data_IF_490091938139
#
_entry.id   IF_490091938139
#
_cell.length_a   1.000
_cell.length_b   1.000
_cell.length_c   1.000
_cell.angle_alpha   90.00
_cell.angle_beta   90.00
_cell.angle_gamma   90.00
#
_symmetry.space_group_name_H-M   'P 1'
#
loop_
_entity.id
_entity.type
_entity.pdbx_description
1 polymer ?
#
# COMPACT_ATOMS: atom_id res chain seq x y z
N UNK A 1 -3.71 -0.77 -21.15
CA UNK A 1 -3.03 -0.81 -19.66
C UNK A 1 -2.37 -1.94 -19.47
N UNK A 2 -1.45 -1.27 -18.85
CA UNK A 2 -0.54 -2.64 -18.79
C UNK A 2 -0.97 -3.51 -17.32
N UNK A 3 -1.20 -4.84 -17.77
CA UNK A 3 -1.22 -5.50 -16.64
C UNK A 3 0.30 -5.93 -15.48
N UNK A 4 -0.16 -6.38 -14.14
CA UNK A 4 0.85 -6.43 -12.93
C UNK A 4 -0.07 -7.39 -12.19
N UNK A 5 1.12 -8.14 -11.02
CA UNK A 5 0.80 -8.75 -10.28
C UNK A 5 1.73 -8.56 -9.02
N UNK A 6 0.18 -8.80 -8.03
CA UNK A 6 0.41 -7.98 -6.47
C UNK A 6 0.25 -9.30 -5.59
N UNK A 7 0.56 -9.30 -4.56
CA UNK A 7 0.60 -10.15 -3.76
C UNK A 7 -0.11 -9.20 -2.82
N UNK A 8 -1.75 -9.57 -2.37
CA UNK A 8 -2.36 -8.71 -1.63
C UNK A 8 -3.27 -9.36 -0.50
N UNK A 9 -2.22 -9.10 0.83
CA UNK A 9 -2.90 -9.24 1.55
C UNK A 9 -4.21 -9.15 2.13
N UNK A 10 -4.98 -9.70 2.07
CA UNK A 10 -6.16 -9.89 2.30
C UNK A 10 -6.74 -10.08 3.86
N UNK A 11 -6.43 -10.78 4.43
CA UNK A 11 -5.76 -11.04 6.18
C UNK A 11 -5.48 -10.02 6.59
N UNK A 12 -5.24 -8.65 6.40
CA UNK A 12 -5.28 -7.39 7.12
C UNK A 12 -6.52 -6.97 6.34
N UNK A 13 -6.99 -6.36 7.40
CA UNK A 13 -8.30 -5.53 7.20
C UNK A 13 -8.18 -4.43 6.35
N UNK A 14 -7.06 -3.47 6.48
CA UNK A 14 -7.18 -2.05 5.49
C UNK A 14 -6.33 -2.59 3.97
N UNK A 15 -5.63 -4.01 3.66
CA UNK A 15 -5.53 -4.05 2.67
C UNK A 15 -6.57 -4.91 1.48
N UNK A 16 -7.48 -5.49 2.76
CA UNK A 16 -8.77 -6.17 2.55
C UNK A 16 -9.90 -4.86 1.73
N UNK A 17 -9.66 -3.62 2.74
CA UNK A 17 -10.61 -2.94 2.73
C UNK A 17 -10.27 -1.91 1.04
N UNK A 18 -9.30 -1.87 0.96
CA UNK A 18 -8.63 -1.29 -0.31
C UNK A 18 -8.78 -2.24 -1.77
N UNK A 19 -8.47 -3.89 -1.67
CA UNK A 19 -8.93 -4.64 -2.59
C UNK A 19 -10.61 -4.62 -3.01
N UNK A 20 -11.27 -4.61 -1.96
CA UNK A 20 -12.12 -4.65 -2.29
C UNK A 20 -12.98 -3.86 -3.02
N UNK A 21 -12.75 -2.42 -2.77
CA UNK A 21 -12.51 -1.21 -3.38
C UNK A 21 -12.38 -1.18 -4.84
N UNK A 22 -11.77 -2.13 -4.86
CA UNK A 22 -11.04 -2.43 -6.24
C UNK A 22 -10.24 -1.42 -7.09
N UNK A 23 -9.66 -0.41 -6.55
CA UNK A 23 -8.57 0.30 -6.95
C UNK A 23 -7.28 0.62 -5.77
N UNK A 24 -6.55 0.38 -5.65
CA UNK A 24 -5.22 0.36 -4.44
C UNK A 24 -4.79 1.60 -5.70
N UNK A 25 -4.30 2.37 -4.75
CA UNK A 25 -3.41 3.43 -4.42
C UNK A 25 -2.25 3.82 -3.80
N UNK A 26 -0.82 4.15 -4.51
CA UNK A 26 -0.02 4.91 -3.84
C UNK A 26 -0.07 5.73 -2.52
N UNK A 27 0.74 5.65 -1.71
CA UNK A 27 0.50 6.98 -0.95
C UNK A 27 0.41 8.22 -1.53
N UNK A 28 -0.20 9.34 -0.83
CA UNK A 28 -0.59 10.56 -1.50
C UNK A 28 0.57 11.29 -0.80
N UNK A 29 0.94 12.80 -1.33
CA UNK A 29 1.97 13.15 -0.98
C UNK A 29 1.35 14.59 -0.17
N UNK A 30 2.03 14.50 0.97
CA UNK A 30 1.22 14.81 2.58
C UNK A 30 2.58 15.13 2.98
N UNK A 31 3.05 16.54 3.21
CA UNK A 31 4.18 16.80 3.97
C UNK A 31 3.78 17.41 4.86
N UNK A 32 3.03 17.10 6.51
CA UNK A 32 2.80 17.38 7.65
C UNK A 32 3.69 16.89 8.23
N UNK A 33 4.79 17.24 8.46
CA UNK A 33 5.72 16.47 9.58
C UNK A 33 5.14 17.21 10.82
N UNK A 34 4.78 16.39 11.67
CA UNK A 34 5.34 15.18 11.86
C UNK A 34 5.24 13.26 11.31
N UNK A 35 4.28 13.70 9.97
CA UNK A 35 3.68 12.43 9.30
C UNK A 35 4.00 12.37 8.40
N UNK A 36 4.36 11.26 7.65
CA UNK A 36 4.22 10.49 6.78
C UNK A 36 3.57 9.34 5.91
N UNK A 37 3.16 9.43 5.09
CA UNK A 37 1.90 8.71 4.51
C UNK A 37 2.95 7.90 4.45
N UNK A 38 2.35 6.51 4.05
CA UNK A 38 3.49 5.44 3.00
C UNK A 38 1.75 4.15 2.47
N UNK A 39 2.54 3.56 1.78
CA UNK A 39 1.66 2.97 1.15
C UNK A 39 0.69 1.74 1.94
N UNK A 40 -0.24 1.17 1.86
CA UNK A 40 -0.93 0.26 2.27
C UNK A 40 -0.49 -1.12 2.29
N UNK A 41 0.18 -1.35 1.23
CA UNK A 41 1.04 -2.32 1.36
C UNK A 41 1.72 -2.35 2.39
N UNK A 42 2.79 -1.39 1.98
CA UNK A 42 3.62 -1.31 3.12
C UNK A 42 3.28 -1.64 4.44
N UNK A 43 2.59 -0.66 5.02
CA UNK A 43 1.67 -0.52 6.34
C UNK A 43 1.89 -2.25 6.56
N UNK A 44 0.97 -2.88 5.44
CA UNK A 44 0.59 -4.60 6.02
C UNK A 44 1.86 -5.39 5.87
N UNK A 45 2.81 -4.84 5.31
CA UNK A 45 3.90 -5.80 5.82
C UNK A 45 4.82 -5.66 7.26
N UNK A 46 4.33 -4.52 7.75
CA UNK A 46 4.86 -4.04 8.77
C UNK A 46 3.91 -4.19 10.25
N UNK A 47 3.03 -5.56 9.76
CA UNK A 47 2.36 -5.97 10.88
C UNK A 47 3.02 -6.67 11.83
N UNK A 48 4.07 -6.69 11.95
CA UNK A 48 4.90 -7.77 13.39
C UNK A 48 5.76 -6.65 14.45
N UNK A 49 5.44 -6.67 14.85
CA UNK A 49 6.22 -5.15 15.70
C UNK A 49 7.31 -5.54 16.02
N UNK A 50 8.03 -7.25 16.27
CA UNK A 50 9.44 -6.91 16.59
C UNK A 50 10.53 -7.04 14.96
N UNK A 51 9.86 -6.59 14.08
CA UNK A 51 10.60 -6.83 12.66
C UNK A 51 11.31 -5.62 12.68
N UNK A 52 12.78 -5.92 12.07
CA UNK A 52 13.51 -4.70 12.22
C UNK A 52 13.23 -3.80 10.67
N UNK A 53 12.05 -4.34 9.64
CA UNK A 53 11.86 -4.33 8.36
C UNK A 53 11.66 -2.52 8.37
N UNK A 54 10.87 -1.65 9.08
CA UNK A 54 10.66 -0.65 9.05
C UNK A 54 12.29 0.45 9.23
N UNK A 55 12.97 0.06 10.08
CA UNK A 55 13.94 0.80 10.32
C UNK A 55 15.23 0.37 8.91
N UNK A 56 15.15 -0.86 8.30
CA UNK A 56 15.81 -1.40 6.93
C UNK A 56 15.04 -0.94 5.85
N UNK A 57 13.73 -0.17 5.64
CA UNK A 57 13.19 0.26 4.28
C UNK A 57 13.54 1.80 4.61
N UNK A 58 13.64 2.64 5.90
CA UNK A 58 14.29 3.64 6.44
C UNK A 58 15.87 3.79 5.76
N UNK A 59 16.36 3.46 5.93
CA UNK A 59 17.72 2.94 5.51
C UNK A 59 18.00 2.82 3.91
N UNK A 60 17.21 2.10 3.16
CA UNK A 60 17.20 1.64 1.76
C UNK A 60 16.73 3.00 1.49
N UNK A 61 15.56 3.73 2.00
CA UNK A 61 14.93 5.10 1.64
C UNK A 61 16.15 6.16 1.50
N UNK A 62 16.86 6.37 2.30
CA UNK A 62 17.91 7.46 2.77
C UNK A 62 18.70 7.45 1.79
N UNK A 63 19.14 6.07 1.37
CA UNK A 63 20.66 6.12 0.02
C UNK A 63 19.91 6.56 -1.43
N UNK A 64 18.58 6.33 -1.36
CA UNK A 64 17.28 6.61 -2.40
C UNK A 64 17.67 7.77 -2.67
N UNK A 65 17.39 8.66 -1.25
CA UNK A 65 16.99 10.17 -1.67
C UNK A 65 18.16 11.08 -2.06
N UNK A 66 19.37 10.26 -1.58
CA UNK A 66 21.07 10.69 -1.43
C UNK A 66 21.27 10.67 -3.05
N UNK A 67 21.02 9.17 -3.84
CA UNK A 67 21.57 8.86 -4.52
C UNK A 67 20.93 8.98 -6.23
N UNK A 68 19.40 8.11 -5.69
CA UNK A 68 18.32 8.01 -6.99
C UNK A 68 17.62 8.70 -6.63
N UNK A 69 17.09 10.18 -6.71
CA UNK A 69 15.79 10.89 -6.31
C UNK A 69 14.99 10.73 -7.17
N UNK A 70 14.87 9.99 -8.63
CA UNK A 70 14.26 10.12 -9.99
C UNK A 70 13.53 8.67 -9.56
N UNK A 71 14.26 7.70 -8.42
CA UNK A 71 12.99 6.67 -8.28
C UNK A 71 11.81 6.28 -7.53
N UNK A 72 11.06 5.80 -7.56
CA UNK A 72 10.14 6.25 -6.69
C UNK A 72 9.94 5.24 -5.15
N UNK A 73 10.12 5.65 -4.22
CA UNK A 73 10.18 5.35 -2.96
C UNK A 73 9.08 4.62 -2.71
N UNK A 74 10.24 3.13 -1.75
CA UNK A 74 9.41 2.44 -1.30
C UNK A 74 8.61 2.29 -0.12
N UNK A 75 8.43 3.22 0.51
CA UNK A 75 7.45 4.01 1.52
C UNK A 75 6.12 3.81 0.45
N UNK A 76 6.30 4.93 -0.41
CA UNK A 76 5.01 5.39 -1.05
C UNK A 76 4.64 4.46 -2.37
N UNK A 77 5.00 4.15 -2.99
CA UNK A 77 4.80 3.21 -3.83
C UNK A 77 3.99 1.62 -3.33
N UNK A 78 3.24 1.00 -4.45
CA UNK A 78 2.67 0.12 -4.27
C UNK A 78 3.77 -1.03 -4.99
N UNK A 79 3.85 -2.44 -4.50
CA UNK A 79 4.54 -3.20 -4.97
C UNK A 79 3.94 -4.22 -5.71
N UNK A 80 4.54 -4.54 -7.12
CA UNK A 80 4.10 -5.16 -7.90
C UNK A 80 5.16 -6.35 -8.79
N UNK A 81 4.90 -7.18 -9.06
CA UNK A 81 5.17 -8.18 -10.08
C UNK A 81 5.50 -7.68 -11.62
N UNK A 82 6.37 -7.77 -12.59
CA UNK A 82 6.20 -7.32 -13.89
C UNK A 82 5.53 -8.58 -14.70
N UNK A 83 5.78 -9.88 -14.48
CA UNK A 83 5.02 -10.92 -14.94
C UNK A 83 4.50 -12.24 -13.79
N UNK A 84 3.34 -12.45 -14.23
CA UNK A 84 2.80 -13.73 -13.39
C UNK A 84 4.13 -14.75 -13.22
N UNK A 85 5.04 -15.03 -13.94
CA UNK A 85 6.51 -16.15 -13.80
C UNK A 85 6.87 -15.40 -12.25
N UNK A 86 7.15 -13.88 -12.11
CA UNK A 86 8.00 -13.54 -11.25
C UNK A 86 7.30 -13.74 -9.71
N UNK A 87 5.90 -13.68 -10.03
CA UNK A 87 5.28 -13.94 -8.79
C UNK A 87 5.41 -15.10 -8.37
N UNK A 88 4.91 -15.91 -9.14
CA UNK A 88 5.23 -17.52 -9.18
C UNK A 88 7.22 -18.03 -8.51
N UNK A 89 8.13 -17.35 -9.29
CA UNK A 89 9.31 -17.23 -8.22
C UNK A 89 9.27 -17.02 -7.06
N UNK A 90 8.55 -15.76 -6.82
CA UNK A 90 8.98 -14.93 -5.65
C UNK A 90 7.81 -16.39 -4.28
N UNK A 91 7.16 -17.05 -5.04
CA UNK A 91 6.54 -17.94 -3.79
C UNK A 91 7.08 -18.86 -2.82
N UNK A 92 8.68 -19.46 -3.74
CA UNK A 92 9.67 -19.70 -2.53
C UNK A 92 10.43 -18.87 -1.30
N UNK A 93 9.75 -17.52 -1.70
CA UNK A 93 10.49 -16.68 -0.49
C UNK A 93 9.69 -16.61 1.26
N UNK A 94 8.25 -17.37 1.00
CA UNK A 94 7.71 -17.50 1.91
C UNK A 94 6.12 -17.80 1.77
N UNK A 95 5.47 -17.93 2.83
CA UNK A 95 4.16 -18.23 2.81
C UNK A 95 3.26 -16.99 2.29
N UNK A 96 4.02 -15.68 3.03
CA UNK A 96 3.02 -14.33 2.61
C UNK A 96 2.98 -14.40 0.59
N UNK A 97 3.44 -14.68 0.00
CA UNK A 97 3.28 -15.34 -1.75
C UNK A 97 2.78 -16.40 -1.70
N UNK A 98 1.86 -16.79 -0.89
CA UNK A 98 0.61 -17.74 -1.49
C UNK A 98 -0.37 -17.30 -2.37
N UNK A 99 -0.38 -18.23 -2.82
CA UNK A 99 -1.36 -17.92 -4.45
C UNK A 99 -2.88 -17.06 -3.93
N UNK A 100 -2.76 -17.52 -2.76
CA UNK A 100 -3.71 -16.87 -2.16
C UNK A 100 -4.21 -15.35 -2.13
N UNK A 101 -2.67 -14.86 -2.30
CA UNK A 101 -2.76 -13.65 -1.93
C UNK A 101 -2.69 -12.63 -3.62
N UNK A 102 -2.97 -13.57 -4.28
CA UNK A 102 -2.51 -13.66 -5.70
C UNK A 102 -3.30 -12.36 -6.43
N UNK A 103 -2.99 -11.56 -7.32
CA UNK A 103 -4.03 -10.77 -7.80
C UNK A 103 -3.33 -9.99 -9.65
N UNK A 104 -3.82 -10.27 -10.08
CA UNK A 104 -3.99 -9.62 -11.21
C UNK A 104 -4.36 -7.79 -11.15
N UNK A 105 -3.85 -7.19 -11.71
CA UNK A 105 -3.79 -5.77 -11.36
C UNK A 105 -3.76 -5.15 -12.85
N UNK A 106 -4.56 -4.34 -12.91
CA UNK A 106 -3.94 -3.18 -13.75
C UNK A 106 -3.65 -1.63 -13.71
N UNK A 107 -2.72 -1.30 -14.52
CA UNK A 107 -2.04 0.17 -14.11
C UNK A 107 -3.28 1.49 -14.64
N UNK A 108 -3.58 1.87 -13.91
CA UNK A 108 -4.38 3.09 -14.52
C UNK A 108 -3.48 4.11 -15.41
N UNK A 109 -4.09 5.04 -16.19
CA UNK A 109 -3.38 5.98 -16.81
C UNK A 109 -3.01 7.06 -15.66
N UNK A 110 -1.39 7.54 -16.11
CA UNK A 110 -1.09 8.10 -15.23
C UNK A 110 -0.34 7.72 -14.07
N UNK A 111 -0.34 6.10 -14.30
CA UNK A 111 0.86 5.65 -13.05
C UNK A 111 2.26 5.25 -13.78
N UNK A 112 3.14 5.96 -12.74
CA UNK A 112 4.27 5.71 -13.53
C UNK A 112 5.20 4.33 -12.37
N UNK A 113 6.23 3.68 -12.63
CA UNK A 113 6.93 2.63 -12.05
C UNK A 113 8.81 3.10 -12.33
N UNK A 114 9.04 2.46 -11.19
CA UNK A 114 10.73 2.07 -11.29
C UNK A 114 11.08 0.41 -11.29
N UNK A 115 11.30 0.22 -12.07
CA UNK A 115 12.07 -1.70 -12.17
C UNK A 115 12.95 -1.84 -11.83
N UNK A 116 12.97 -2.99 -10.76
CA UNK A 116 14.13 -3.46 -9.96
C UNK A 116 14.41 -5.11 -9.46
N UNK A 117 15.53 -5.67 -9.06
CA UNK A 117 15.28 -6.99 -9.44
C UNK A 117 14.99 -7.46 -7.23
N UNK A 118 13.60 -7.77 -7.26
CA UNK A 118 13.82 -7.51 -5.85
C UNK A 118 14.26 -9.20 -4.81
N UNK A 119 15.27 -9.78 -5.63
CA UNK A 119 16.26 -10.94 -4.94
C UNK A 119 17.55 -10.03 -4.62
N UNK A 120 17.27 -8.60 -4.62
CA UNK A 120 18.25 -7.85 -3.75
C UNK A 120 17.62 -7.68 -2.38
N UNK A 121 16.56 -7.25 -2.60
CA UNK A 121 16.14 -6.97 -0.90
C UNK A 121 15.79 -8.42 -0.52
N UNK A 122 15.28 -9.49 -0.61
CA UNK A 122 14.89 -11.05 -0.06
C UNK A 122 16.19 -11.17 0.11
N UNK A 123 17.53 -11.85 -0.23
CA UNK A 123 18.90 -12.12 -0.21
C UNK A 123 19.58 -11.03 0.57
N UNK A 124 18.75 -9.70 0.79
CA UNK A 124 19.84 -9.11 1.71
C UNK A 124 20.57 -9.37 3.01
N UNK A 125 21.87 -9.28 2.95
CA UNK A 125 22.56 -9.79 4.47
C UNK A 125 21.74 -9.45 5.66
N UNK A 126 21.31 -9.95 6.38
CA UNK A 126 20.56 -9.46 7.83
C UNK A 126 21.74 -9.87 8.74
N UNK A 127 21.05 -9.66 9.84
CA UNK A 127 21.72 -9.99 11.31
C UNK A 127 21.16 -11.08 11.68
N UNK A 128 21.44 -11.21 13.53
CA UNK A 128 20.96 -12.31 13.92
C UNK A 128 19.15 -11.39 14.65
N UNK A 129 19.51 -10.11 14.28
CA UNK A 129 18.07 -9.18 14.95
C UNK A 129 17.35 -8.92 13.80
N UNK A 130 18.02 -9.04 12.55
CA UNK A 130 17.40 -8.69 10.99
C UNK A 130 17.43 -7.73 10.84
N UNK A 131 18.06 -6.42 11.42
CA UNK A 131 18.81 -5.42 10.74
C UNK A 131 20.05 -5.69 9.48
N UNK A 132 20.06 -4.79 8.91
CA UNK A 132 20.95 -4.71 7.66
C UNK A 132 22.37 -4.90 7.97
N UNK A 133 23.07 -5.66 7.86
CA UNK A 133 24.62 -6.11 7.93
C UNK A 133 25.21 -4.97 6.89
N UNK A 134 24.93 -4.73 5.81
CA UNK A 134 25.45 -4.03 4.65
C UNK A 134 24.53 -3.50 4.11
N UNK A 135 24.80 -2.14 3.46
CA UNK A 135 24.14 -1.40 2.50
C UNK A 135 24.66 -1.39 1.19
N UNK A 136 25.54 -2.07 0.98
CA UNK A 136 26.30 -2.21 -0.76
C UNK A 136 25.53 -2.32 -1.78
N UNK A 137 24.60 -3.54 -1.72
CA UNK A 137 23.76 -4.01 -2.13
C UNK A 137 22.33 -3.16 -2.77
N UNK A 138 22.74 -2.04 -2.28
CA UNK A 138 21.26 -1.12 -2.43
C UNK A 138 21.71 -0.42 -3.43
N UNK A 139 22.54 0.19 -3.62
CA UNK A 139 23.39 0.70 -5.31
C UNK A 139 22.68 0.17 -6.07
N UNK A 140 23.20 -1.02 -6.86
CA UNK A 140 22.74 -1.89 -7.82
C UNK A 140 21.08 -1.87 -7.87
N UNK A 141 20.76 -2.25 -6.70
CA UNK A 141 19.45 -2.64 -7.20
C UNK A 141 18.42 -1.35 -6.67
N UNK A 142 18.86 -0.08 -6.77
CA UNK A 142 18.22 1.17 -7.11
C UNK A 142 18.67 1.17 -8.71
N UNK A 143 19.32 1.08 -8.57
CA UNK A 143 20.07 1.36 -10.63
C UNK A 143 19.06 -0.05 -11.23
N UNK A 144 18.66 -0.96 -11.12
CA UNK A 144 17.76 -2.05 -11.71
C UNK A 144 18.15 -2.91 -12.21
N UNK A 145 19.89 -3.24 -11.66
CA UNK A 145 20.71 -4.61 -11.94
C UNK A 145 20.30 -5.61 -11.35
N UNK A 146 19.86 -6.65 -12.26
CA UNK A 146 19.86 -8.23 -12.12
C UNK A 146 21.17 -8.70 -10.91
N UNK A 147 20.40 -9.25 -9.77
CA UNK A 147 20.87 -10.08 -9.13
C UNK A 147 22.01 -11.03 -9.29
N UNK A 148 23.11 -11.08 -8.56
CA UNK A 148 24.21 -11.82 -9.67
C UNK A 148 23.50 -13.59 -9.17
N UNK A 149 24.18 -14.58 -10.02
CA UNK A 149 23.93 -16.01 -10.23
C UNK A 149 22.28 -16.65 -9.77
N UNK A 150 21.44 -15.85 -10.04
CA UNK A 150 19.84 -15.83 -10.55
C UNK A 150 19.28 -15.73 -11.38
N UNK A 151 18.17 -16.02 -11.46
CA UNK A 151 17.46 -15.69 -12.57
C UNK A 151 16.89 -14.40 -12.16
N UNK A 152 16.59 -13.35 -12.55
CA UNK A 152 16.06 -11.72 -11.78
C UNK A 152 14.47 -11.98 -11.45
N UNK A 153 13.91 -11.75 -10.42
CA UNK A 153 12.63 -11.71 -10.45
C UNK A 153 12.12 -10.14 -10.45
N UNK A 154 11.47 -9.49 -11.41
CA UNK A 154 11.55 -8.32 -11.42
C UNK A 154 10.29 -7.66 -10.91
N UNK A 155 10.22 -7.00 -10.21
CA UNK A 155 9.40 -5.96 -8.94
C UNK A 155 9.23 -4.39 -9.53
N UNK A 156 8.17 -3.89 -9.91
CA UNK A 156 7.84 -2.62 -9.92
C UNK A 156 7.13 -1.88 -8.87
N UNK A 157 8.14 -0.96 -8.48
CA UNK A 157 7.48 0.12 -7.32
C UNK A 157 6.84 0.90 -8.42
N UNK A 158 5.40 0.90 -7.91
CA UNK A 158 4.34 1.67 -8.59
C UNK A 158 3.90 2.96 -8.18
N UNK A 159 4.49 4.36 -8.20
CA UNK A 159 3.34 5.75 -8.40
C UNK A 159 2.17 5.88 -8.91
N UNK A 160 0.89 5.93 -8.30
CA UNK A 160 0.00 6.71 -9.05
C UNK A 160 -1.67 5.55 -8.66
N UNK A 161 -2.74 4.58 -9.55
CA UNK A 161 -3.34 3.79 -8.86
C UNK A 161 -3.22 2.05 -9.90
N UNK A 162 -3.87 1.49 -9.30
CA UNK A 162 -3.75 0.16 -10.24
C UNK A 162 -5.49 -0.49 -9.75
N UNK A 163 -6.25 -1.01 -10.55
CA UNK A 163 -7.06 -1.27 -10.61
C UNK A 163 -7.39 -3.04 -10.40
N UNK A 164 -7.99 -3.70 -8.88
CA UNK A 164 -8.01 -4.70 -8.89
C UNK A 164 -9.06 -5.75 -9.94
N UNK A 165 -8.43 -6.20 -10.60
CA UNK A 165 -8.91 -7.70 -11.78
C UNK A 165 -9.38 -8.38 -10.96
N UNK A 166 -10.68 -9.08 -11.09
CA UNK A 166 -11.07 -10.61 -10.58
C UNK A 166 -11.77 -10.07 -9.49
N UNK A 167 -12.89 -10.82 -9.08
CA UNK A 167 -13.94 -10.82 -8.40
C UNK A 167 -13.59 -11.71 -7.48
N UNK A 168 -12.79 -12.98 -7.26
CA UNK A 168 -13.07 -13.99 -6.15
C UNK A 168 -11.86 -13.53 -5.11
N UNK A 169 -10.94 -12.44 -5.49
CA UNK A 169 -10.02 -12.26 -4.13
C UNK A 169 -11.06 -11.03 -3.47
N UNK A 170 -11.75 -9.83 -4.19
CA UNK A 170 -12.52 -8.72 -4.03
C UNK A 170 -13.71 -9.69 -2.87
N UNK A 171 -14.59 -10.36 -3.39
CA UNK A 171 -15.27 -11.44 -2.33
C UNK A 171 -14.42 -11.73 -1.30
N UNK A 172 -13.51 -12.50 -1.10
CA UNK A 172 -12.65 -12.92 0.05
C UNK A 172 -12.28 -11.69 0.94
N UNK A 173 -11.76 -10.42 0.42
CA UNK A 173 -11.65 -9.17 1.14
C UNK A 173 -12.78 -8.49 1.68
N UNK A 174 -13.95 -8.70 0.80
CA UNK A 174 -15.59 -8.77 0.98
C UNK A 174 -15.53 -9.16 3.20
N UNK A 175 -15.27 -10.67 2.69
CA UNK A 175 -15.70 -11.82 3.77
C UNK A 175 -14.98 -10.74 5.45
N UNK A 176 -13.53 -10.81 4.69
CA UNK A 176 -12.62 -10.42 6.04
C UNK A 176 -13.00 -8.99 6.37
N UNK A 177 -13.84 -8.34 6.08
CA UNK A 177 -13.91 -6.75 6.37
C UNK A 177 -15.51 -6.92 7.11
N UNK A 178 -16.09 -7.66 6.65
CA UNK A 178 -17.77 -7.66 6.95
C UNK A 178 -17.22 -8.60 8.55
N UNK A 179 -16.51 -9.42 8.66
CA UNK A 179 -15.97 -10.28 10.03
C UNK A 179 -15.40 -9.52 11.16
N UNK A 180 -14.81 -8.38 10.34
CA UNK A 180 -14.16 -7.17 11.69
C UNK A 180 -14.82 -5.87 11.54
N UNK A 181 -15.41 -5.46 10.68
CA UNK A 181 -16.10 -4.64 11.07
C UNK A 181 -17.26 -4.27 9.91
N UNK A 182 -18.14 -5.74 10.95
CA UNK A 182 -20.02 -5.93 10.18
C UNK A 182 -20.96 -4.56 9.76
N UNK A 183 -21.06 -3.11 10.71
CA UNK A 183 -21.74 -2.22 10.58
C UNK A 183 -21.04 -0.96 9.78
N UNK A 184 -19.58 -1.71 9.13
CA UNK A 184 -19.43 -0.48 8.20
C UNK A 184 -19.17 -1.22 6.47
N UNK A 185 -20.60 -2.09 6.32
CA UNK A 185 -19.98 -2.86 4.87
C UNK A 185 -20.69 -1.67 4.19
N UNK A 186 -21.83 -0.90 4.49
CA UNK A 186 -21.85 0.67 4.00
C UNK A 186 -21.55 1.50 3.15
N UNK A 187 -20.62 1.81 4.02
CA UNK A 187 -19.43 2.99 3.61
C UNK A 187 -18.35 2.02 2.58
N UNK A 188 -18.55 0.96 2.74
CA UNK A 188 -16.98 0.29 2.03
C UNK A 188 -17.33 -0.03 0.91
N UNK A 189 -19.32 -0.35 0.93
CA UNK A 189 -19.92 -0.59 -0.53
C UNK A 189 -20.05 0.86 -1.25
N UNK A 190 -20.16 1.96 -0.68
CA UNK A 190 -20.34 3.27 -1.12
C UNK A 190 -18.02 3.79 -1.46
N UNK A 191 -17.68 3.40 -0.81
CA UNK A 191 -16.29 3.04 -1.43
C UNK A 191 -16.03 2.80 -2.76
N UNK A 192 -16.48 2.02 -2.87
CA UNK A 192 -16.07 0.80 -3.95
C UNK A 192 -16.89 2.17 -5.58
N UNK A 193 -18.25 2.16 -5.27
CA UNK A 193 -19.08 3.17 -6.13
C UNK A 193 -18.08 4.62 -6.49
N UNK A 194 -17.79 4.72 -5.21
CA UNK A 194 -17.10 6.01 -5.14
C UNK A 194 -15.92 6.07 -5.72
N UNK A 195 -14.83 4.95 -5.99
CA UNK A 195 -13.77 4.84 -6.83
C UNK A 195 -14.22 4.27 -8.53
N UNK A 196 -15.26 3.68 -8.54
CA UNK A 196 -15.30 3.67 -10.16
C UNK A 196 -16.09 5.25 -10.64
N UNK A 197 -16.83 6.31 -9.64
CA UNK A 197 -16.95 7.31 -9.80
C UNK A 197 -15.79 8.42 -9.74
N UNK A 198 -14.62 7.58 -9.88
CA UNK A 198 -13.03 8.28 -9.14
C UNK A 198 -13.50 9.18 -8.76
N UNK A 199 -13.92 8.91 -7.41
CA UNK A 199 -13.61 9.76 -5.87
C UNK A 199 -12.94 9.18 -4.76
N UNK A 200 -11.90 9.79 -4.17
CA UNK A 200 -11.85 9.31 -3.30
C UNK A 200 -12.25 8.37 -1.32
N UNK A 201 -13.56 8.49 -1.58
CA UNK A 201 -14.33 8.62 -0.72
C UNK A 201 -14.15 7.38 -0.30
N UNK A 202 -13.82 6.98 0.93
CA UNK A 202 -13.49 5.42 1.64
C UNK A 202 -12.29 4.78 1.43
N UNK A 203 -11.23 5.45 0.78
CA UNK A 203 -9.91 4.84 0.41
C UNK A 203 -9.76 4.91 2.09
N UNK A 204 -8.33 4.28 2.31
CA UNK A 204 -7.71 3.94 3.31
C UNK A 204 -6.65 4.77 2.57
N UNK A 205 -6.07 5.63 4.33
CA UNK A 205 -4.81 5.89 3.90
C UNK A 205 -3.49 5.13 5.30
N UNK A 206 -2.46 4.93 5.27
CA UNK A 206 -1.76 4.88 6.39
C UNK A 206 -0.62 5.61 6.58
N UNK A 207 -0.37 6.03 7.60
CA UNK A 207 0.81 7.28 8.21
C UNK A 207 1.77 7.02 8.99
N UNK A 208 2.96 6.96 8.88
CA UNK A 208 3.82 7.02 9.97
C UNK A 208 3.94 8.51 11.09
N UNK A 209 3.97 8.45 11.79
CA UNK A 209 3.56 9.50 12.80
C UNK A 209 5.09 9.55 13.72
N UNK A 210 5.56 10.59 13.96
CA UNK A 210 6.41 10.81 15.03
C UNK A 210 5.85 10.77 16.19
N UNK A 211 6.39 9.93 17.40
CA UNK A 211 5.78 10.10 18.56
C UNK A 211 6.84 10.71 19.44
N UNK A 212 8.07 10.21 19.09
CA UNK A 212 9.45 10.60 19.83
C UNK A 212 10.55 10.34 18.94
N UNK A 213 11.87 10.65 19.32
CA UNK A 213 12.91 10.76 18.06
C UNK A 213 13.11 9.44 17.94
N UNK A 214 12.59 8.43 18.44
CA UNK A 214 12.99 7.15 18.24
C UNK A 214 11.53 6.19 17.93
N UNK A 215 10.40 6.37 18.41
CA UNK A 215 9.36 5.95 18.09
C UNK A 215 8.53 6.75 17.01
N UNK A 216 7.87 5.97 16.13
CA UNK A 216 7.26 5.66 15.16
C UNK A 216 5.76 4.90 15.27
N UNK A 217 4.37 5.79 15.21
CA UNK A 217 3.50 4.97 15.07
C UNK A 217 2.62 5.30 13.61
N UNK A 218 2.58 3.69 13.50
CA UNK A 218 1.70 3.39 11.70
C UNK A 218 -0.14 3.55 12.11
N UNK A 219 -0.44 4.51 11.79
CA UNK A 219 -2.13 4.62 11.99
C UNK A 219 -3.00 4.74 10.52
N UNK A 220 -3.95 4.33 10.54
CA UNK A 220 -4.58 4.20 9.22
C UNK A 220 -6.12 5.46 9.25
N UNK A 221 -6.75 6.15 8.49
CA UNK A 221 -7.35 6.94 8.01
C UNK A 221 -8.48 6.57 6.52
N UNK A 222 -9.64 7.06 7.51
CA UNK A 222 -10.42 6.89 6.10
C UNK A 222 -10.96 8.00 5.09
N UNK A 223 -10.82 8.18 3.88
CA UNK A 223 -11.08 9.34 3.44
C UNK A 223 -12.44 9.62 3.07
N UNK A 224 -13.03 10.63 4.17
CA UNK A 224 -14.41 11.12 3.66
C UNK A 224 -14.95 12.23 3.29
N UNK A 225 -13.93 13.42 2.23
CA UNK A 225 -14.22 14.58 2.14
C UNK A 225 -14.97 14.81 1.22
N UNK A 226 -15.04 13.44 0.65
CA UNK A 226 -16.43 13.51 -0.46
C UNK A 226 -17.69 13.56 0.18
N UNK A 227 -17.47 13.28 1.45
CA UNK A 227 -19.03 12.99 1.82
C UNK A 227 -19.90 14.00 1.86
N UNK A 228 -19.79 15.20 1.92
CA UNK A 228 -20.16 16.36 2.06
C UNK A 228 -20.25 17.08 0.89
N UNK A 229 -19.82 16.72 -0.20
CA UNK A 229 -20.02 17.22 -1.89
C UNK A 229 -21.33 16.86 -2.31
N UNK A 230 -21.78 18.05 -2.91
CA UNK A 230 -23.67 17.57 -3.23
C UNK A 230 -23.07 17.21 -4.46
N UNK A 231 -22.95 17.59 -5.73
CA UNK A 231 -21.83 17.18 -6.82
C UNK A 231 -21.85 15.64 -6.63
N UNK A 232 -21.17 15.27 -5.55
CA UNK A 232 -20.66 13.62 -6.04
C UNK A 232 -21.86 12.88 -5.03
N UNK A 233 -22.29 13.33 -4.36
CA UNK A 233 -23.69 12.76 -3.47
C UNK A 233 -24.69 12.32 -4.82
N UNK A 234 -24.78 13.56 -5.57
CA UNK A 234 -25.89 13.04 -6.63
C UNK A 234 -25.67 12.45 -7.44
N UNK A 235 -24.40 12.14 -8.03
CA UNK A 235 -23.56 10.94 -8.59
C UNK A 235 -23.80 9.84 -8.40
N UNK A 236 -23.33 9.55 -6.79
CA UNK A 236 -23.48 8.63 -6.00
C UNK A 236 -25.15 7.65 -6.22
N UNK A 237 -26.20 8.75 -5.99
CA UNK A 237 -27.50 8.83 -5.64
C UNK A 237 -27.68 8.30 -7.05
N UNK A 238 -27.26 8.32 -8.62
CA UNK A 238 -28.07 8.41 -9.64
C UNK A 238 -26.76 7.20 -10.29
N UNK A 239 -25.99 6.10 -9.60
CA UNK A 239 -25.61 5.62 -9.55
C UNK A 239 -26.41 4.21 -10.04
N UNK A 240 -26.67 3.74 -11.52
CA UNK A 240 -26.90 2.83 -11.47
C UNK A 240 -26.58 0.78 -12.03
N UNK A 241 -25.07 1.41 -11.53
CA UNK A 241 -24.37 0.44 -11.87
C UNK A 241 -24.37 -0.72 -11.33
N UNK A 242 -23.66 -2.13 -11.09
CA UNK A 242 -24.17 -3.05 -9.83
C UNK A 242 -23.52 -2.61 -8.60
N UNK A 243 -24.44 -3.10 -7.61
CA UNK A 243 -24.18 -2.69 -6.35
C UNK A 243 -24.43 -3.98 -5.92
N UNK A 244 -23.28 -4.67 -4.72
CA UNK A 244 -23.04 -6.24 -4.45
C UNK A 244 -23.40 -6.48 -3.50
N UNK A 245 -23.11 -5.53 -2.00
CA UNK A 245 -23.70 -6.47 -1.14
C UNK A 245 -24.09 -5.38 -0.41
N UNK A 246 -24.65 -4.18 -0.34
CA UNK A 246 -25.32 -3.15 0.74
C UNK A 246 -26.73 -2.44 -0.21
N UNK A 247 -27.44 -2.34 0.05
CA UNK A 247 -28.40 -1.22 -0.06
C UNK A 247 -27.70 0.08 0.82
N UNK A 248 -27.67 0.87 -0.72
CA UNK A 248 -26.59 2.00 -0.61
C UNK A 248 -28.04 3.28 -0.04
N UNK A 249 -28.72 2.79 1.28
CA UNK A 249 -29.71 3.91 1.63
C UNK A 249 -28.73 5.55 1.67
N UNK A 250 -28.83 5.92 0.19
CA UNK A 250 -28.32 7.04 0.05
C UNK A 250 -29.49 8.46 0.91
N UNK A 251 -29.46 8.85 1.47
CA UNK A 251 -30.79 9.79 2.52
C UNK A 251 -30.80 9.25 3.29
N UNK A 252 -30.26 9.09 4.81
CA UNK A 252 -30.88 9.48 5.97
C UNK A 252 -30.35 8.01 7.02
N UNK A 253 -29.86 7.20 6.31
CA UNK A 253 -29.23 6.37 7.38
C UNK A 253 -28.35 6.23 7.49
N UNK A 254 -27.97 5.90 9.22
CA UNK A 254 -26.65 6.36 9.86
C UNK A 254 -26.39 5.25 9.34
N UNK A 255 -24.88 5.36 8.42
CA UNK A 255 -23.48 4.22 8.27
C UNK A 255 -22.53 4.41 9.42
N UNK A 256 -21.96 3.35 9.53
CA UNK A 256 -20.76 3.72 10.59
C UNK A 256 -19.50 3.64 9.75
N UNK A 257 -18.19 4.62 9.83
CA UNK A 257 -17.08 4.38 9.86
C UNK A 257 -16.60 3.75 10.24
N UNK A 258 -15.10 2.47 10.02
CA UNK A 258 -14.40 1.93 10.75
C UNK A 258 -13.67 2.44 12.30
N UNK A 259 -13.92 2.05 13.25
CA UNK A 259 -12.37 2.52 14.12
C UNK A 259 -11.41 1.66 13.89
N UNK A 260 -10.49 2.43 13.17
CA UNK A 260 -9.17 1.97 12.78
C UNK A 260 -7.93 2.63 14.05
N UNK A 261 -8.06 2.91 15.15
CA UNK A 261 -7.53 3.10 15.96
C UNK A 261 -6.40 1.89 16.77
N UNK A 262 -7.61 0.66 16.30
CA UNK A 262 -6.92 -0.11 17.28
C UNK A 262 -6.26 -1.08 16.22
N UNK A 263 -6.34 -1.01 14.88
CA UNK A 263 -4.99 -1.63 14.02
C UNK A 263 -3.59 -0.48 13.81
N UNK A 264 -3.54 0.70 14.58
CA UNK A 264 -2.25 1.19 14.80
C UNK A 264 -0.98 0.43 15.54
N UNK A 265 0.24 0.43 14.89
CA UNK A 265 1.25 0.14 16.06
C UNK A 265 2.51 1.18 16.11
N UNK A 266 2.91 0.55 16.74
CA UNK A 266 4.51 1.70 17.31
C UNK A 266 5.39 0.61 16.89
N UNK A 267 6.29 1.14 16.11
CA UNK A 267 7.84 1.33 15.93
C UNK A 267 9.01 1.48 16.65
N UNK A 268 10.17 1.00 16.65
CA UNK A 268 11.40 2.02 17.18
C UNK A 268 12.03 1.61 16.16
N UNK A 269 12.97 2.93 15.79
CA UNK A 269 13.83 2.69 14.78
C UNK A 269 15.01 3.58 14.90
N UNK A 270 16.15 3.11 14.75
CA UNK A 270 17.82 3.76 15.35
C UNK A 270 17.74 4.80 13.55
N UNK A 271 16.76 4.72 12.77
CA UNK A 271 16.86 5.87 11.53
C UNK A 271 16.52 7.32 12.44
N UNK A 272 16.86 8.11 12.13
CA UNK A 272 16.28 9.49 12.11
C UNK A 272 15.05 10.17 10.93
N UNK A 273 14.15 10.25 11.54
CA UNK A 273 12.87 10.58 11.25
C UNK A 273 12.18 12.21 11.19
N UNK A 274 13.33 12.85 10.31
CA UNK A 274 13.03 14.43 10.28
C UNK A 274 12.07 14.60 9.29
N UNK A 275 11.96 16.41 9.24
CA UNK A 275 11.27 16.79 7.98
C UNK A 275 11.86 16.59 6.89
N UNK A 276 13.13 17.16 7.01
CA UNK A 276 13.91 16.92 5.68
C UNK A 276 13.84 15.59 5.07
N UNK A 277 14.03 14.43 5.84
CA UNK A 277 13.55 13.24 5.47
C UNK A 277 12.31 12.60 4.74
N UNK A 278 11.61 13.32 5.40
CA UNK A 278 9.83 13.58 4.78
C UNK A 278 9.62 14.08 3.55
N UNK A 279 10.34 15.44 3.51
CA UNK A 279 10.59 15.92 1.99
C UNK A 279 10.79 15.18 0.81
N UNK A 280 12.41 14.52 1.04
CA UNK A 280 12.92 13.21 0.04
C UNK A 280 12.10 11.95 -0.32
N UNK A 281 11.13 11.66 0.30
CA UNK A 281 10.27 10.55 0.50
C UNK A 281 9.26 11.11 -0.89
N UNK A 282 8.61 12.07 -1.23
CA UNK A 282 8.17 12.67 -2.46
C UNK A 282 8.11 13.32 -3.52
N UNK A 283 9.69 13.36 -3.47
CA UNK A 283 10.52 13.92 -4.32
C UNK A 283 10.40 14.41 -6.09
N UNK A 284 9.82 12.90 -6.07
CA UNK A 284 9.37 12.68 -7.50
C UNK A 284 7.96 13.13 -8.13
N UNK A 285 7.62 13.71 -6.84
CA UNK A 285 6.23 14.28 -7.46
C UNK A 285 6.11 15.87 -7.43
N UNK A 286 7.07 16.45 -8.42
CA UNK A 286 7.49 17.91 -8.55
C UNK A 286 7.31 18.03 -10.04
#
# INVERSE_FOLDING_TARGET
VQSVYGCIDIDHPMVAWSAYRGVLVSAQAGNEYPKCPISVMLAGMLKHRNSPRLSNELAIERIRQLKYPSKISRLVGMYFFEEQSAFEAAREWGNHFSSKYQAELGLLPGATFSRHDANWITYAPLDSNGDLKSIDWVDPYWLGEPFPNRAPVWELIVDGRAAVYGTELRERAYATIKAEFPKCVAILEMGRIAALLGSDLGQISSWLIQASEAELLLQYYTDMRDAQDPQFLEKLRNYDGPKNHADLAVGGNKFSVPDLRGLGESFYTKEQFSKQFLVGVHANKI
#
